data_IF_658732541413
#
_entry.id   IF_658732541413
#
_cell.length_a   1.000
_cell.length_b   1.000
_cell.length_c   1.000
_cell.angle_alpha   90.00
_cell.angle_beta   90.00
_cell.angle_gamma   90.00
#
_symmetry.space_group_name_H-M   'P 1'
#
loop_
_entity.id
_entity.type
_entity.pdbx_description
1 polymer ?
#
# COMPACT_ATOMS: atom_id res chain seq x y z
N UNK A 1 35.17 -27.03 -14.23
CA UNK A 1 33.90 -26.35 -13.58
C UNK A 1 33.07 -27.31 -13.84
N UNK A 2 32.36 -27.95 -12.67
CA UNK A 2 31.17 -28.77 -12.68
C UNK A 2 30.03 -28.19 -12.47
N UNK A 3 29.22 -27.95 -13.39
CA UNK A 3 27.90 -27.05 -13.52
C UNK A 3 27.10 -28.28 -12.56
N UNK A 4 26.83 -27.36 -11.41
CA UNK A 4 25.70 -27.99 -10.48
C UNK A 4 24.62 -27.94 -11.07
N UNK A 5 23.80 -28.92 -11.78
CA UNK A 5 22.23 -29.22 -11.74
C UNK A 5 21.63 -28.42 -10.83
N UNK A 6 20.54 -27.49 -10.73
CA UNK A 6 19.49 -27.52 -10.20
C UNK A 6 17.91 -28.47 -10.50
N UNK A 7 17.55 -29.08 -9.94
CA UNK A 7 16.04 -29.74 -10.11
C UNK A 7 15.30 -29.78 -8.97
N UNK A 8 13.66 -29.28 -9.55
CA UNK A 8 12.82 -29.68 -8.88
C UNK A 8 11.60 -30.57 -9.00
N UNK A 9 11.64 -31.47 -7.65
CA UNK A 9 10.71 -32.56 -8.09
C UNK A 9 9.28 -32.29 -7.44
N UNK A 10 8.37 -32.54 -7.90
CA UNK A 10 7.17 -32.76 -7.92
C UNK A 10 6.12 -34.02 -8.06
N UNK A 11 6.02 -34.20 -6.58
CA UNK A 11 5.13 -35.12 -6.11
C UNK A 11 3.02 -35.43 -6.28
N UNK A 12 2.83 -36.13 -7.41
CA UNK A 12 1.35 -36.20 -7.62
C UNK A 12 0.47 -36.99 -6.94
N UNK A 13 1.29 -37.67 -6.11
CA UNK A 13 0.09 -38.99 -5.26
C UNK A 13 0.51 -37.98 -3.76
N UNK A 14 1.08 -37.18 -3.34
CA UNK A 14 0.76 -36.37 -2.24
C UNK A 14 -0.09 -34.89 -2.60
N UNK A 15 -1.37 -34.79 -2.76
CA UNK A 15 -2.13 -33.75 -2.85
C UNK A 15 -1.55 -32.37 -1.37
N UNK A 16 -1.74 -31.44 -1.64
CA UNK A 16 -2.01 -30.15 -0.40
C UNK A 16 -3.69 -29.92 -0.26
N UNK A 17 -3.62 -28.86 0.38
CA UNK A 17 -4.60 -28.13 0.43
C UNK A 17 -5.30 -27.29 -1.08
N UNK A 18 -6.62 -26.90 -0.97
CA UNK A 18 -7.04 -25.97 -2.19
C UNK A 18 -6.06 -25.02 -2.04
N UNK A 19 -6.14 -24.19 -3.22
CA UNK A 19 -5.03 -23.12 -3.48
C UNK A 19 -5.72 -22.16 -3.12
N UNK A 20 -5.18 -21.60 -2.32
CA UNK A 20 -6.25 -20.22 -1.53
C UNK A 20 -5.49 -18.93 -1.83
N UNK A 21 -4.95 -18.65 -2.88
CA UNK A 21 -4.31 -17.88 -3.89
C UNK A 21 -3.52 -16.79 -2.59
N UNK A 22 -3.16 -17.14 -1.89
CA UNK A 22 -2.82 -15.53 -0.65
C UNK A 22 -2.26 -14.28 -1.39
N UNK A 23 -0.79 -15.03 -2.47
CA UNK A 23 0.42 -13.97 -3.13
C UNK A 23 -0.86 -13.25 -3.74
N UNK A 24 -1.70 -13.76 -4.66
CA UNK A 24 -2.51 -12.93 -5.83
C UNK A 24 -2.89 -11.46 -5.35
N UNK A 25 -2.24 -10.79 -6.10
CA UNK A 25 -1.99 -9.35 -5.55
C UNK A 25 -1.28 -8.74 -6.82
N UNK A 26 -1.69 -6.88 -6.82
CA UNK A 26 -0.83 -5.97 -7.73
C UNK A 26 -0.65 -5.36 -6.82
N UNK A 27 0.72 -5.08 -7.65
CA UNK A 27 1.29 -3.36 -6.78
C UNK A 27 1.29 -2.24 -8.15
N UNK A 28 0.47 -1.12 -7.87
CA UNK A 28 0.63 0.10 -8.60
C UNK A 28 0.09 -0.68 -9.79
N UNK A 29 -0.83 -1.59 -10.34
CA UNK A 29 -1.05 -2.31 -11.29
C UNK A 29 -2.85 -1.55 -12.00
N UNK A 30 -2.74 -0.20 -11.41
CA UNK A 30 -4.30 0.08 -11.86
C UNK A 30 -3.83 1.84 -12.61
N UNK A 31 -4.57 2.47 -13.54
CA UNK A 31 -4.33 3.38 -13.76
C UNK A 31 -4.83 4.90 -12.84
N UNK A 32 -4.31 5.58 -13.10
CA UNK A 32 -4.56 6.66 -11.72
C UNK A 32 -5.82 7.32 -11.64
N UNK A 33 -6.62 6.81 -12.72
CA UNK A 33 -7.88 6.85 -12.78
C UNK A 33 -8.96 5.52 -12.05
N UNK A 34 -8.19 4.69 -12.27
CA UNK A 34 -9.02 3.16 -11.80
C UNK A 34 -9.28 2.39 -12.78
N UNK A 35 -9.71 3.44 -14.42
CA UNK A 35 -10.43 3.13 -15.58
C UNK A 35 -10.19 1.51 -16.12
N UNK A 36 -8.62 1.36 -15.92
CA UNK A 36 -7.80 0.25 -16.48
C UNK A 36 -6.85 -0.50 -15.50
N UNK A 37 -6.52 -1.81 -15.75
CA UNK A 37 -6.74 -2.44 -17.05
C UNK A 37 -8.32 -3.01 -16.64
N UNK A 38 -8.87 -4.00 -17.45
CA UNK A 38 -10.18 -4.58 -18.04
C UNK A 38 -10.58 -5.59 -16.34
N UNK A 39 -11.60 -5.68 -15.96
CA UNK A 39 -12.23 -6.50 -15.18
C UNK A 39 -10.82 -7.76 -14.99
N UNK A 40 -11.31 -8.94 -16.70
CA UNK A 40 -10.92 -9.77 -16.36
C UNK A 40 -9.43 -10.32 -16.04
N UNK A 41 -8.72 -8.89 -16.34
CA UNK A 41 -6.79 -9.35 -15.73
C UNK A 41 -6.70 -9.37 -13.89
N UNK A 42 -8.10 -8.98 -13.07
CA UNK A 42 -7.90 -8.77 -11.89
C UNK A 42 -8.86 -10.40 -11.86
N UNK A 43 -10.28 -10.70 -12.03
CA UNK A 43 -11.13 -11.82 -11.94
C UNK A 43 -10.19 -13.16 -12.39
N UNK A 44 -9.14 -13.50 -12.99
CA UNK A 44 -9.64 -14.36 -14.20
C UNK A 44 -8.33 -15.19 -12.80
N UNK A 45 -7.28 -14.08 -12.63
CA UNK A 45 -6.06 -14.65 -11.98
C UNK A 45 -6.43 -14.94 -10.03
N UNK A 46 -7.79 -14.93 -9.38
CA UNK A 46 -8.56 -15.19 -8.27
C UNK A 46 -7.77 -14.09 -7.69
N UNK A 47 -7.60 -12.59 -8.36
CA UNK A 47 -6.70 -11.28 -7.54
C UNK A 47 -7.85 -11.48 -5.90
N UNK A 48 -6.46 -11.21 -5.00
CA UNK A 48 -7.51 -10.90 -3.33
C UNK A 48 -6.80 -9.38 -3.05
N UNK A 49 -5.63 -9.04 -3.58
CA UNK A 49 -4.98 -7.29 -3.26
C UNK A 49 -4.40 -6.63 -3.79
N UNK A 50 -5.06 -5.22 -3.48
CA UNK A 50 -4.21 -4.11 -4.45
C UNK A 50 -3.61 -3.39 -3.04
N UNK A 51 -2.36 -3.22 -3.51
CA UNK A 51 -1.45 -2.54 -3.06
C UNK A 51 -1.20 -1.22 -3.88
N UNK A 52 -1.83 -0.04 -3.84
CA UNK A 52 -1.71 1.17 -4.62
C UNK A 52 -2.08 2.74 -3.97
N UNK A 53 -1.91 3.62 -5.11
CA UNK A 53 -2.05 5.49 -4.37
C UNK A 53 -0.99 6.07 -5.34
N UNK A 54 -1.22 7.35 -5.20
CA UNK A 54 -0.71 8.24 -5.30
C UNK A 54 0.92 8.31 -5.84
N UNK A 55 1.62 7.39 -5.09
CA UNK A 55 3.13 7.43 -5.05
C UNK A 55 3.71 7.10 -6.34
N UNK A 56 3.36 6.49 -7.40
CA UNK A 56 3.41 6.20 -8.74
C UNK A 56 3.47 8.00 -9.65
N UNK A 57 2.80 8.79 -9.27
CA UNK A 57 2.66 9.91 -9.89
C UNK A 57 3.60 10.78 -9.58
N UNK A 58 4.17 11.43 -10.75
CA UNK A 58 5.60 12.54 -10.59
C UNK A 58 5.40 13.81 -10.22
N UNK A 59 4.10 13.53 -8.93
CA UNK A 59 3.90 14.83 -8.37
C UNK A 59 4.52 14.87 -6.99
N UNK A 60 4.48 16.04 -6.29
CA UNK A 60 4.88 16.14 -4.64
C UNK A 60 3.79 15.03 -4.59
N UNK A 61 3.09 15.27 -2.52
CA UNK A 61 2.23 14.60 -1.82
C UNK A 61 2.10 15.87 -1.06
N UNK A 62 1.58 15.47 0.22
CA UNK A 62 1.21 16.25 1.60
C UNK A 62 2.32 16.68 1.98
N UNK A 63 3.64 16.54 1.58
CA UNK A 63 4.87 16.99 2.28
C UNK A 63 5.38 18.47 1.33
N UNK A 64 4.56 18.44 0.47
CA UNK A 64 4.80 19.63 -0.58
C UNK A 64 4.02 20.74 -1.15
N UNK A 65 2.69 20.16 -1.10
CA UNK A 65 1.66 21.23 -1.07
C UNK A 65 -0.02 20.54 -1.31
N UNK A 66 -0.60 21.10 -1.02
CA UNK A 66 -1.93 20.77 -0.98
C UNK A 66 -2.89 20.34 -2.21
N UNK A 67 -2.15 21.06 -3.27
CA UNK A 67 -2.74 20.40 -4.68
C UNK A 67 -1.93 19.30 -4.90
N UNK A 68 -0.90 19.13 -4.88
CA UNK A 68 -0.11 17.97 -5.11
C UNK A 68 -0.89 16.67 -4.04
N UNK A 69 -1.07 16.70 -2.98
CA UNK A 69 -1.86 16.08 -2.16
C UNK A 69 -3.16 15.87 -2.99
N UNK A 70 -3.89 16.34 -3.35
CA UNK A 70 -5.21 16.36 -3.96
C UNK A 70 -5.28 15.07 -5.18
N UNK A 71 -4.08 15.53 -6.02
CA UNK A 71 -3.73 15.19 -6.64
C UNK A 71 -3.46 13.53 -6.40
N UNK A 72 -3.01 13.09 -5.33
CA UNK A 72 -2.47 11.72 -5.20
C UNK A 72 -3.64 11.29 -4.35
N UNK A 73 -4.27 11.71 -3.51
CA UNK A 73 -5.72 11.30 -2.73
C UNK A 73 -6.62 11.53 -3.71
N UNK A 74 -6.85 12.02 -5.05
CA UNK A 74 -7.78 11.15 -6.02
C UNK A 74 -7.86 10.13 -6.61
N UNK A 75 -6.23 10.00 -6.78
CA UNK A 75 -5.87 8.76 -7.27
C UNK A 75 -6.18 7.80 -6.56
N UNK A 76 -5.69 8.00 -5.32
CA UNK A 76 -5.63 6.86 -4.21
C UNK A 76 -7.61 6.38 -4.03
N UNK A 77 -8.13 7.02 -4.26
CA UNK A 77 -9.98 7.17 -4.01
C UNK A 77 -10.54 6.42 -5.02
N UNK A 78 -10.09 6.62 -6.14
CA UNK A 78 -10.54 6.15 -7.41
C UNK A 78 -9.86 4.58 -7.44
N UNK A 79 -8.91 4.25 -7.64
CA UNK A 79 -8.26 2.89 -7.19
C UNK A 79 -8.79 2.06 -6.07
N UNK A 80 -9.01 2.34 -5.16
CA UNK A 80 -9.76 1.91 -4.09
C UNK A 80 -11.25 1.91 -3.96
N UNK A 81 -12.01 2.44 -4.70
CA UNK A 81 -13.21 2.47 -5.32
C UNK A 81 -13.46 1.32 -6.07
N UNK A 82 -12.01 1.08 -7.07
CA UNK A 82 -12.21 0.24 -8.31
C UNK A 82 -11.65 -1.00 -7.49
N UNK A 83 -10.74 -1.41 -6.92
CA UNK A 83 -10.68 -2.76 -5.97
C UNK A 83 -11.78 -2.84 -5.35
N UNK A 84 -12.39 -2.36 -4.81
CA UNK A 84 -13.89 -2.76 -3.45
C UNK A 84 -14.88 -3.38 -4.61
N UNK A 85 -15.00 -2.90 -5.80
CA UNK A 85 -15.91 -3.07 -6.32
C UNK A 85 -15.63 -4.50 -7.34
N UNK A 86 -14.03 -4.67 -7.73
CA UNK A 86 -13.81 -5.95 -7.92
C UNK A 86 -13.59 -6.85 -6.71
N UNK A 87 -13.81 -6.58 -5.65
CA UNK A 87 -13.83 -7.62 -4.57
C UNK A 87 -12.90 -7.88 -3.80
N UNK A 88 -12.12 -6.98 -4.58
CA UNK A 88 -10.16 -7.10 -3.72
C UNK A 88 -10.67 -6.15 -2.26
N UNK A 89 -9.25 -6.13 -1.61
CA UNK A 89 -8.68 -5.62 -0.64
C UNK A 89 -8.04 -4.41 -0.96
N UNK A 90 -7.76 -2.82 -0.67
CA UNK A 90 -7.32 -2.44 -1.22
C UNK A 90 -6.05 -1.80 0.22
N UNK A 91 -4.56 -2.03 -0.27
CA UNK A 91 -3.63 -1.93 1.11
C UNK A 91 -3.34 -0.26 0.45
N UNK A 92 -3.36 0.71 1.59
CA UNK A 92 -2.84 2.30 1.04
C UNK A 92 -1.15 2.65 2.12
N UNK A 93 -0.22 2.88 1.72
CA UNK A 93 0.83 2.77 2.35
C UNK A 93 0.69 4.43 2.25
N UNK A 94 1.26 5.15 3.41
CA UNK A 94 1.11 6.31 4.28
C UNK A 94 2.33 7.56 3.07
N UNK A 95 3.13 6.87 2.24
CA UNK A 95 3.79 7.87 0.99
C UNK A 95 3.00 7.86 0.07
N UNK A 96 2.10 6.59 -0.43
CA UNK A 96 1.41 7.12 -1.49
C UNK A 96 0.83 8.45 -1.50
N UNK A 97 0.42 8.89 -0.06
CA UNK A 97 -0.44 10.46 0.13
C UNK A 97 0.68 11.53 0.37
N UNK A 98 2.19 10.88 0.95
CA UNK A 98 3.41 11.86 1.44
C UNK A 98 3.85 12.49 0.59
N UNK A 99 4.09 12.12 -0.45
CA UNK A 99 5.23 12.41 -1.28
C UNK A 99 6.42 12.16 -1.82
N UNK A 100 6.70 11.08 -0.77
CA UNK A 100 8.10 10.42 -0.61
C UNK A 100 7.75 8.75 -1.35
N UNK A 101 9.12 8.52 -2.04
CA UNK A 101 9.34 7.57 -2.57
C UNK A 101 10.89 6.64 -2.66
N UNK A 102 11.14 6.12 -3.16
CA UNK A 102 12.53 5.20 -3.43
C UNK A 102 13.56 6.00 -4.37
N UNK A 103 12.88 7.04 -4.97
CA UNK A 103 13.52 8.20 -5.50
C UNK A 103 13.41 9.51 -5.17
N UNK A 104 12.49 10.06 -4.70
CA UNK A 104 12.66 11.47 -3.80
C UNK A 104 13.10 11.64 -2.54
N UNK A 105 13.21 12.82 -2.46
CA UNK A 105 14.18 13.14 -1.37
C UNK A 105 13.27 13.69 -0.51
N UNK A 106 11.59 13.45 -0.41
CA UNK A 106 11.43 14.29 1.11
C UNK A 106 11.10 13.86 2.11
N UNK A 107 12.07 14.37 3.37
CA UNK A 107 11.99 13.98 4.62
C UNK A 107 10.51 12.71 5.02
N UNK A 108 10.75 12.05 5.92
CA UNK A 108 9.88 10.70 6.03
C UNK A 108 8.95 11.80 7.70
N UNK A 109 7.82 11.27 7.59
CA UNK A 109 7.48 11.70 9.02
C UNK A 109 7.79 11.47 9.97
N UNK A 110 8.51 12.32 11.10
CA UNK A 110 8.59 11.99 12.43
C UNK A 110 10.17 11.61 12.78
N UNK A 111 10.85 11.40 10.97
CA UNK A 111 12.38 11.04 11.34
C UNK A 111 12.92 12.05 12.29
N UNK A 112 14.01 11.30 13.01
CA UNK A 112 15.18 11.83 14.25
C UNK A 112 14.38 12.64 15.32
N UNK A 113 12.44 12.17 15.39
CA UNK A 113 12.00 13.00 15.63
C UNK A 113 11.46 14.28 15.65
N UNK A 114 11.25 14.56 14.36
CA UNK A 114 10.70 15.66 13.90
C UNK A 114 9.76 15.49 12.94
N UNK A 115 8.71 16.70 13.63
CA UNK A 115 7.52 16.78 12.86
C UNK A 115 7.66 17.53 12.59
N UNK A 116 7.95 19.11 12.26
CA UNK A 116 7.66 20.18 12.19
C UNK A 116 7.14 19.92 10.57
N UNK A 117 7.65 19.49 9.54
CA UNK A 117 6.93 19.47 8.13
C UNK A 117 5.77 18.50 8.19
N UNK A 118 5.06 17.52 8.62
CA UNK A 118 4.25 16.97 8.82
C UNK A 118 2.61 17.93 9.56
N UNK A 119 3.36 18.83 10.53
CA UNK A 119 2.42 19.78 11.72
C UNK A 119 2.27 20.99 10.86
N UNK A 120 3.54 21.60 9.79
CA UNK A 120 3.28 22.62 8.82
C UNK A 120 2.05 22.46 8.03
N UNK A 121 2.21 21.00 7.45
CA UNK A 121 1.47 20.51 6.27
C UNK A 121 -0.04 20.44 6.46
N UNK A 122 -0.74 20.56 8.14
CA UNK A 122 -1.94 20.71 8.54
C UNK A 122 -3.26 21.73 7.43
N UNK A 123 -3.36 21.41 6.11
CA UNK A 123 -3.94 22.26 5.65
C UNK A 123 -5.71 22.10 5.71
N UNK A 124 -5.65 22.18 6.64
CA UNK A 124 -7.07 22.44 7.26
C UNK A 124 -8.37 21.55 6.78
N UNK A 125 -8.07 20.99 5.57
CA UNK A 125 -9.42 20.20 5.07
C UNK A 125 -10.05 18.68 5.91
N UNK A 126 -10.90 18.17 5.33
CA UNK A 126 -11.42 16.93 6.16
C UNK A 126 -10.74 15.62 5.76
N UNK A 127 -9.90 16.19 5.03
CA UNK A 127 -8.98 15.11 4.47
C UNK A 127 -7.68 14.95 5.60
N UNK A 128 -7.79 15.61 6.60
CA UNK A 128 -7.36 15.50 7.97
C UNK A 128 -7.12 14.06 8.44
N UNK A 129 -8.16 12.90 8.23
CA UNK A 129 -8.32 11.75 8.72
C UNK A 129 -7.20 11.11 8.11
N UNK A 130 -6.93 11.05 6.91
CA UNK A 130 -6.42 10.07 5.81
C UNK A 130 -4.75 9.59 5.89
N UNK A 131 -4.02 11.01 6.15
CA UNK A 131 -2.91 10.97 6.37
C UNK A 131 -2.58 11.10 8.16
N UNK A 132 -3.50 11.68 8.56
CA UNK A 132 -3.07 11.82 10.28
C UNK A 132 -3.29 10.49 11.21
N UNK A 133 -4.49 9.72 10.70
CA UNK A 133 -4.75 8.41 11.35
C UNK A 133 -3.56 7.39 10.83
N UNK A 134 -3.05 7.09 9.47
CA UNK A 134 -2.00 6.41 9.60
C UNK A 134 -0.82 6.85 9.83
N UNK A 135 -0.38 7.87 10.05
CA UNK A 135 0.94 8.06 10.74
C UNK A 135 0.69 7.81 12.59
N UNK A 136 -0.55 8.32 12.78
CA UNK A 136 -0.74 8.43 14.32
C UNK A 136 -0.92 6.94 14.77
N UNK A 137 -1.47 6.01 14.07
CA UNK A 137 -1.24 4.12 14.10
C UNK A 137 -0.10 3.45 14.21
N UNK A 138 1.46 4.09 13.97
CA UNK A 138 2.55 3.59 13.91
C UNK A 138 2.94 3.81 15.52
N UNK A 139 2.29 4.64 16.22
CA UNK A 139 2.20 4.73 17.57
C UNK A 139 1.63 3.77 18.39
N UNK A 140 0.56 3.05 17.97
CA UNK A 140 -0.16 1.85 18.51
C UNK A 140 0.19 0.59 18.08
N UNK A 141 0.80 0.18 16.94
CA UNK A 141 1.05 -0.90 16.30
C UNK A 141 2.36 -1.34 17.32
N UNK A 142 2.30 -1.59 18.65
CA UNK A 142 3.26 -2.42 19.30
C UNK A 142 2.78 -3.28 19.51
N UNK A 143 3.83 -4.55 18.49
CA UNK A 143 4.06 -5.90 18.22
C UNK A 143 3.22 -6.80 19.91
N UNK A 144 2.53 -7.12 19.77
CA UNK A 144 1.95 -7.98 21.14
C UNK A 144 3.32 -8.58 22.05
N UNK A 145 3.85 -8.47 23.30
CA UNK A 145 4.81 -9.22 24.25
C UNK A 145 3.55 -10.14 24.45
N UNK A 146 4.03 -11.63 24.01
CA UNK A 146 3.23 -12.61 24.62
C UNK A 146 3.44 -12.87 25.92
N UNK A 147 2.45 -13.07 26.61
CA UNK A 147 2.68 -13.51 28.29
C UNK A 147 2.89 -12.71 29.11
N UNK A 148 1.67 -12.32 30.49
CA UNK A 148 2.07 -13.19 31.54
C UNK A 148 0.78 -13.11 32.22
N UNK A 149 0.38 -14.37 32.48
CA UNK A 149 -0.98 -14.75 33.51
C UNK A 149 -0.51 -14.26 34.24
N UNK A 150 -1.77 -14.39 35.86
CA UNK A 150 -2.24 -14.70 36.45
C UNK A 150 -1.16 -13.81 37.50
N UNK A 151 -1.69 -13.06 38.75
CA UNK A 151 -2.61 -13.09 40.21
C UNK A 151 -3.16 -12.04 40.24
#
# INVERSE_FOLDING_TARGET
MTDAYTFVTVDFASAGGAPAYHASGMIYGMTPDGSLPQDHFFKDIKWHYMRAGGAQLNSGGYATSLADHRTRWNSTLAQYKRTVALGGTFVLLPHDLWGADGTTGQGRPGGNGDRTQFDASEHGDPIRLACGAIVSLHGVIGFPLRGQSAR
#
